data_IF_908407717087
#
_entry.id   IF_908407717087
#
_cell.length_a   1.000
_cell.length_b   1.000
_cell.length_c   1.000
_cell.angle_alpha   90.00
_cell.angle_beta   90.00
_cell.angle_gamma   90.00
#
_symmetry.space_group_name_H-M   'P 1'
#
loop_
_entity.id
_entity.type
_entity.pdbx_description
1 polymer ?
#
# COMPACT_ATOMS: atom_id res chain seq x y z
N UNK A 1 -24.89 0.84 10.01
CA UNK A 1 -23.57 0.96 9.50
C UNK A 1 -22.43 0.75 10.48
N UNK A 2 -22.18 -0.43 10.87
CA UNK A 2 -21.45 -0.40 12.39
C UNK A 2 -20.13 -0.42 12.38
N UNK A 3 -19.60 0.67 12.31
CA UNK A 3 -17.88 0.77 12.66
C UNK A 3 -17.43 0.25 14.10
N UNK A 4 -17.03 -0.56 14.35
CA UNK A 4 -15.96 -1.00 15.18
C UNK A 4 -14.80 -0.10 15.21
N UNK A 5 -15.03 0.45 16.82
CA UNK A 5 -14.14 1.07 17.54
C UNK A 5 -12.88 0.21 18.07
N UNK A 6 -11.65 0.47 17.31
CA UNK A 6 -10.42 -0.41 18.46
C UNK A 6 -10.33 0.01 19.92
N UNK A 7 -9.51 -0.62 20.71
CA UNK A 7 -9.79 -0.92 22.03
C UNK A 7 -9.30 0.95 22.69
N UNK A 8 -8.35 1.49 21.87
CA UNK A 8 -8.01 2.75 22.43
C UNK A 8 -9.09 3.90 22.07
N UNK A 9 -10.19 3.64 21.58
CA UNK A 9 -11.43 5.12 21.06
C UNK A 9 -10.39 6.57 20.70
N UNK A 10 -9.20 6.36 20.13
CA UNK A 10 -9.56 7.27 20.02
C UNK A 10 -9.66 7.77 18.47
N UNK A 11 -10.28 9.32 18.45
CA UNK A 11 -10.88 10.20 17.23
C UNK A 11 -9.52 11.15 17.00
N UNK A 12 -9.49 10.96 15.41
CA UNK A 12 -8.04 11.82 14.43
C UNK A 12 -8.60 12.79 14.08
N UNK A 13 -8.07 14.31 14.59
CA UNK A 13 -8.16 15.29 12.91
C UNK A 13 -7.97 15.39 12.18
N UNK A 14 -8.16 15.02 10.88
CA UNK A 14 -7.45 15.36 9.83
C UNK A 14 -7.48 16.66 9.00
N UNK A 15 -6.54 17.23 8.70
CA UNK A 15 -6.13 18.32 8.10
C UNK A 15 -5.79 17.88 6.42
N UNK A 16 -6.72 18.13 5.27
CA UNK A 16 -6.66 17.73 4.28
C UNK A 16 -6.54 18.90 3.14
N UNK A 17 -5.44 19.16 2.34
CA UNK A 17 -5.96 20.10 1.58
C UNK A 17 -6.26 19.50 0.06
N UNK A 18 -6.81 19.78 -0.17
CA UNK A 18 -7.93 19.35 -1.64
C UNK A 18 -7.45 20.85 -2.54
N UNK A 19 -7.46 20.14 -3.77
CA UNK A 19 -7.39 21.43 -4.98
C UNK A 19 -8.19 21.87 -5.41
N UNK A 20 -9.44 21.37 -5.31
CA UNK A 20 -10.83 22.04 -5.23
C UNK A 20 -11.60 22.51 -4.31
N UNK A 21 -11.58 22.22 -3.53
CA UNK A 21 -12.00 22.33 -2.17
C UNK A 21 -11.20 23.51 -0.85
N UNK A 22 -10.02 23.30 -1.16
CA UNK A 22 -9.01 23.79 -0.03
C UNK A 22 -8.96 23.41 1.05
N UNK A 23 -9.04 23.80 2.56
CA UNK A 23 -9.01 23.38 3.19
C UNK A 23 -9.77 22.40 3.78
N UNK A 24 -9.48 20.80 4.12
CA UNK A 24 -10.84 20.05 4.40
C UNK A 24 -10.39 20.11 5.78
N UNK A 25 -11.18 19.87 6.91
CA UNK A 25 -10.89 19.23 8.17
C UNK A 25 -11.97 18.23 8.34
N UNK A 26 -11.15 16.82 8.81
CA UNK A 26 -11.95 15.69 9.10
C UNK A 26 -12.01 15.38 10.56
N UNK A 27 -12.87 15.87 11.59
CA UNK A 27 -12.87 15.89 13.24
C UNK A 27 -12.86 14.75 13.98
N UNK A 28 -13.06 13.90 13.03
CA UNK A 28 -13.96 12.76 14.03
C UNK A 28 -13.45 10.93 12.81
N UNK A 29 -11.95 10.87 12.70
CA UNK A 29 -11.55 10.25 11.78
C UNK A 29 -11.11 9.02 12.89
N UNK A 30 -11.64 7.74 12.84
CA UNK A 30 -10.84 6.32 13.87
C UNK A 30 -9.59 5.84 13.18
N UNK A 31 -8.86 5.12 14.14
CA UNK A 31 -7.55 4.72 13.51
C UNK A 31 -7.71 3.81 12.04
N UNK A 32 -9.23 3.11 12.10
CA UNK A 32 -9.49 2.09 11.67
C UNK A 32 -9.79 2.38 10.38
N UNK A 33 -10.23 3.59 10.17
CA UNK A 33 -10.80 4.21 8.44
C UNK A 33 -9.43 4.83 8.57
N UNK A 34 -8.28 5.17 8.84
CA UNK A 34 -6.89 5.90 8.29
C UNK A 34 -6.72 4.52 7.78
N UNK A 35 -6.49 3.52 8.74
CA UNK A 35 -5.89 2.17 8.36
C UNK A 35 -6.72 1.28 6.60
N UNK A 36 -8.11 1.30 6.54
CA UNK A 36 -9.22 1.30 5.67
C UNK A 36 -8.59 1.99 4.50
N UNK A 37 -8.71 3.45 4.67
CA UNK A 37 -8.34 4.18 3.83
C UNK A 37 -6.93 3.69 2.95
N UNK A 38 -5.91 3.93 3.99
CA UNK A 38 -4.44 3.55 3.17
C UNK A 38 -4.91 2.11 2.42
N UNK A 39 -5.12 1.00 3.10
CA UNK A 39 -5.30 -0.14 2.34
C UNK A 39 -6.13 -0.08 0.74
N UNK A 40 -7.05 0.99 0.55
CA UNK A 40 -7.46 0.84 -0.54
C UNK A 40 -6.85 1.66 -1.53
N UNK A 41 -6.06 2.28 -1.14
CA UNK A 41 -4.51 3.15 -1.99
C UNK A 41 -3.60 2.03 -2.64
N UNK A 42 -3.98 0.52 -1.98
CA UNK A 42 -2.68 -0.31 -2.00
C UNK A 42 -3.19 -1.18 -3.60
N UNK A 43 -2.13 -1.32 -4.62
CA UNK A 43 -2.37 -2.30 -5.42
C UNK A 43 -2.56 -3.73 -5.09
N UNK A 44 -1.31 -3.89 -3.99
CA UNK A 44 -1.49 -5.27 -3.63
C UNK A 44 -1.30 -5.75 -2.55
N UNK A 45 -1.85 -6.32 -1.84
CA UNK A 45 -1.50 -7.01 -0.45
C UNK A 45 -0.43 -8.02 -0.09
N UNK A 46 -0.36 -8.41 0.91
CA UNK A 46 0.72 -9.41 1.59
C UNK A 46 0.50 -10.49 1.01
N UNK A 47 1.33 -11.28 0.89
CA UNK A 47 0.92 -12.56 -0.11
C UNK A 47 0.51 -12.86 -1.02
N UNK A 48 0.00 -11.52 -1.90
CA UNK A 48 -0.21 -11.48 -3.59
C UNK A 48 1.08 -12.18 -4.08
N UNK A 49 0.92 -12.96 -5.08
CA UNK A 49 1.65 -12.80 -6.04
C UNK A 49 2.22 -11.91 -7.37
N UNK A 50 3.30 -12.14 -7.62
CA UNK A 50 3.30 -10.90 -8.89
C UNK A 50 4.44 -11.07 -9.62
N UNK A 51 3.74 -11.06 -11.31
CA UNK A 51 4.32 -11.82 -11.90
C UNK A 51 5.94 -10.59 -12.26
N UNK A 52 6.48 -11.17 -11.76
CA UNK A 52 8.28 -10.13 -11.73
C UNK A 52 8.88 -11.19 -12.43
N UNK A 53 9.37 -10.81 -13.50
CA UNK A 53 9.84 -11.92 -14.32
C UNK A 53 10.47 -13.94 -14.46
N UNK A 54 10.96 -14.80 -14.64
CA UNK A 54 10.56 -15.89 -14.56
C UNK A 54 10.62 -16.95 -13.45
N UNK A 55 10.36 -16.08 -12.37
CA UNK A 55 10.53 -16.51 -11.22
C UNK A 55 9.37 -16.29 -10.11
N UNK A 56 8.55 -17.30 -9.41
CA UNK A 56 7.62 -16.62 -8.28
C UNK A 56 8.10 -15.47 -7.16
N UNK A 57 7.48 -14.66 -7.46
CA UNK A 57 7.69 -13.41 -6.54
C UNK A 57 6.36 -13.22 -6.05
N UNK A 58 6.75 -12.65 -4.82
CA UNK A 58 5.38 -12.31 -3.84
C UNK A 58 5.63 -11.07 -3.17
N UNK A 59 4.39 -10.57 -2.55
CA UNK A 59 4.69 -9.17 -1.95
C UNK A 59 4.63 -9.54 -0.07
N UNK A 60 6.10 -9.57 0.44
CA UNK A 60 5.90 -9.79 1.91
C UNK A 60 5.73 -8.82 2.76
N UNK A 61 5.95 -7.54 2.55
CA UNK A 61 5.75 -6.44 3.45
C UNK A 61 5.38 -5.71 2.63
N UNK A 62 4.62 -4.81 3.52
CA UNK A 62 3.80 -3.66 2.62
C UNK A 62 3.69 -2.44 4.12
N UNK A 63 4.18 -1.12 3.20
CA UNK A 63 4.50 -0.07 4.61
C UNK A 63 3.77 0.97 3.76
N UNK A 64 3.19 2.13 4.22
CA UNK A 64 2.86 3.32 3.43
C UNK A 64 3.86 4.66 4.29
N UNK A 65 4.67 4.63 2.59
CA UNK A 65 5.35 6.38 2.93
C UNK A 65 4.73 7.47 2.96
N UNK A 66 4.70 7.98 4.34
CA UNK A 66 4.06 9.31 4.62
C UNK A 66 4.84 10.51 3.57
N UNK A 67 6.68 10.08 3.35
CA UNK A 67 7.09 11.25 2.94
C UNK A 67 6.68 11.31 1.10
N UNK A 68 6.50 10.13 1.03
CA UNK A 68 5.64 10.06 -0.56
C UNK A 68 4.32 9.85 -0.91
N UNK A 69 3.55 9.76 0.43
CA UNK A 69 2.34 9.88 0.06
C UNK A 69 1.65 8.41 -0.68
N UNK A 70 2.48 7.33 -0.78
CA UNK A 70 2.45 6.16 -1.36
C UNK A 70 2.32 4.89 -0.90
N UNK A 71 2.51 4.10 -1.15
CA UNK A 71 2.89 2.40 -0.50
C UNK A 71 4.22 2.21 -1.24
N UNK A 72 5.05 1.30 -0.21
CA UNK A 72 6.44 0.41 -0.33
C UNK A 72 6.07 -0.56 -0.41
N UNK A 73 6.20 -1.31 -1.18
CA UNK A 73 6.09 -3.14 -1.56
C UNK A 73 7.73 -3.43 -0.91
N UNK A 74 8.47 -4.39 0.03
CA UNK A 74 9.22 -5.28 -0.40
C UNK A 74 8.46 -6.79 -1.03
N UNK A 75 9.55 -6.89 -2.17
CA UNK A 75 9.31 -8.09 -3.01
C UNK A 75 10.01 -9.32 -2.92
N UNK A 76 10.05 -10.60 -2.58
CA UNK A 76 10.53 -12.00 -2.52
C UNK A 76 10.21 -13.19 -3.15
N UNK A 77 11.09 -13.80 -3.05
CA UNK A 77 11.04 -15.45 -3.71
C UNK A 77 9.97 -15.92 -2.51
N UNK A 78 9.36 -16.90 -2.60
CA UNK A 78 8.66 -17.56 -1.29
C UNK A 78 9.26 -18.45 -0.49
N UNK A 79 10.83 -18.69 -0.56
CA UNK A 79 11.52 -19.57 -0.02
C UNK A 79 12.99 -19.08 0.01
N UNK A 80 12.85 -17.68 -0.19
CA UNK A 80 14.49 -17.11 0.35
C UNK A 80 14.29 -16.02 1.17
N UNK A 81 14.34 -15.65 2.35
CA UNK A 81 14.26 -14.92 3.12
C UNK A 81 15.86 -14.36 3.24
N UNK A 82 17.27 -14.65 2.97
CA UNK A 82 18.06 -13.99 3.04
C UNK A 82 18.29 -13.23 1.37
N UNK A 83 17.82 -13.66 0.70
CA UNK A 83 17.74 -12.64 -0.29
C UNK A 83 17.54 -11.10 -0.49
N UNK A 84 18.52 -9.65 -0.42
CA UNK A 84 18.17 -8.99 -0.32
C UNK A 84 17.47 -8.51 -1.75
N UNK A 85 15.83 -8.18 -0.83
CA UNK A 85 14.38 -8.52 -1.47
C UNK A 85 14.44 -7.21 -1.77
N UNK A 86 14.61 -6.06 -3.55
CA UNK A 86 14.28 -4.94 -4.00
C UNK A 86 13.07 -4.25 -2.99
N UNK A 87 12.88 -3.37 -2.32
CA UNK A 87 11.86 -2.32 -2.21
C UNK A 87 11.37 -1.78 -3.23
N UNK A 88 10.28 -1.28 -3.35
CA UNK A 88 9.63 -0.46 -4.78
C UNK A 88 8.62 0.17 -4.37
N UNK A 89 8.87 1.31 -4.68
CA UNK A 89 7.39 2.31 -4.31
C UNK A 89 5.63 1.48 -5.59
N UNK A 90 4.73 1.91 -5.34
CA UNK A 90 3.67 1.38 -5.81
C UNK A 90 3.29 1.73 -7.11
N UNK A 91 4.00 2.38 -7.93
CA UNK A 91 4.19 3.04 -9.15
C UNK A 91 5.65 2.34 -10.09
N UNK A 92 6.84 1.96 -9.37
CA UNK A 92 7.51 1.09 -9.78
C UNK A 92 7.23 -0.32 -9.89
N UNK A 93 6.56 -1.12 -8.95
CA UNK A 93 6.19 -2.38 -8.69
C UNK A 93 5.10 -2.06 -10.15
N UNK A 94 4.09 -1.59 -10.51
CA UNK A 94 2.98 -1.72 -11.19
C UNK A 94 3.80 -1.79 -12.94
N UNK A 95 4.59 -0.68 -13.02
CA UNK A 95 5.40 -0.54 -14.30
C UNK A 95 6.31 -1.93 -14.71
N UNK A 96 6.81 -2.58 -13.35
CA UNK A 96 7.75 -3.38 -13.58
C UNK A 96 6.63 -4.59 -14.04
N UNK A 97 5.48 -5.18 -13.43
CA UNK A 97 4.91 -6.30 -13.50
C UNK A 97 4.02 -6.01 -14.99
N UNK A 98 3.55 -4.64 -15.69
CA UNK A 98 3.05 -4.35 -16.89
C UNK A 98 4.07 -4.77 -18.05
N UNK A 99 5.06 -4.11 -17.63
CA UNK A 99 6.27 -4.56 -19.00
C UNK A 99 6.67 -5.78 -19.14
N UNK A 100 6.62 -6.86 -17.53
CA UNK A 100 6.85 -8.04 -18.24
C UNK A 100 5.76 -8.90 -18.23
N UNK A 101 4.29 -8.33 -18.03
CA UNK A 101 3.01 -8.95 -18.56
C UNK A 101 3.14 -9.04 -20.25
N UNK A 102 3.62 -7.49 -20.97
CA UNK A 102 3.43 -7.12 -22.39
C UNK A 102 4.66 -7.91 -23.10
N UNK A 103 5.89 -8.54 -21.97
CA UNK A 103 6.84 -8.91 -23.06
C UNK A 103 6.53 -10.95 -23.09
N UNK A 104 5.34 -11.27 -22.60
CA UNK A 104 5.24 -12.45 -22.74
C UNK A 104 4.26 -12.95 -23.89
N UNK A 105 3.81 -11.78 -24.65
CA UNK A 105 3.24 -11.68 -25.70
C UNK A 105 4.07 -11.85 -27.16
#
# INVERSE_FOLDING_TARGET
>A
MHRYLYPDGALYVLHTKDRENGLVIDSSVSFGQLVSEMNSHAHFCVGDKVDLGPWDRYVKARWWSFRRGTVIYRINDLLDERRVSPRMTQEELVMQVDAFATSRV
#
